data_IF_110892583131
#
_entry.id   IF_110892583131
#
_cell.length_a   1.000
_cell.length_b   1.000
_cell.length_c   1.000
_cell.angle_alpha   90.00
_cell.angle_beta   90.00
_cell.angle_gamma   90.00
#
_symmetry.space_group_name_H-M   'P 1'
#
loop_
_entity.id
_entity.type
_entity.pdbx_description
1 polymer ?
#
# COMPACT_ATOMS: atom_id res chain seq x y z
N UNK A 1 -31.83 21.67 -23.36
CA UNK A 1 -30.60 21.39 -22.31
C UNK A 1 -29.21 20.62 -23.08
N UNK A 2 -28.51 20.87 -24.22
CA UNK A 2 -27.83 20.37 -24.73
C UNK A 2 -26.56 19.67 -24.20
N UNK A 3 -26.37 18.18 -24.50
CA UNK A 3 -25.31 17.55 -23.93
C UNK A 3 -23.77 17.75 -24.20
N UNK A 4 -23.06 18.62 -23.74
CA UNK A 4 -21.90 19.05 -24.02
C UNK A 4 -20.87 17.54 -24.20
N UNK A 5 -21.12 16.42 -25.05
CA UNK A 5 -20.13 15.56 -25.43
C UNK A 5 -18.51 16.10 -26.22
N UNK A 6 -18.13 16.46 -25.29
CA UNK A 6 -16.48 17.42 -25.77
C UNK A 6 -16.16 16.04 -26.84
N UNK A 7 -16.41 15.90 -28.40
CA UNK A 7 -15.40 15.35 -29.01
C UNK A 7 -14.14 15.65 -29.22
N UNK A 8 -13.10 14.66 -28.90
CA UNK A 8 -11.60 14.48 -28.70
C UNK A 8 -11.71 15.51 -30.18
N UNK A 9 -10.76 16.69 -29.62
CA UNK A 9 -10.28 17.00 -31.32
C UNK A 9 -9.36 16.17 -32.07
N UNK A 10 -9.65 15.88 -33.78
CA UNK A 10 -8.61 14.65 -34.58
C UNK A 10 -7.17 15.41 -34.64
N UNK A 11 -7.09 16.50 -34.26
CA UNK A 11 -5.37 17.16 -34.24
C UNK A 11 -4.67 16.64 -33.13
N UNK A 12 -5.58 16.46 -31.99
CA UNK A 12 -4.83 15.73 -31.34
C UNK A 12 -4.58 14.63 -30.99
N UNK A 13 -5.64 13.72 -31.40
CA UNK A 13 -5.47 12.20 -31.58
C UNK A 13 -4.19 11.50 -32.43
N UNK A 14 -3.66 12.59 -34.05
CA UNK A 14 -2.90 12.06 -34.25
C UNK A 14 -1.49 12.27 -33.77
N UNK A 15 -1.31 13.64 -33.16
CA UNK A 15 -0.20 13.83 -32.09
C UNK A 15 0.18 12.70 -31.21
N UNK A 16 -1.16 12.56 -30.41
CA UNK A 16 -0.97 11.61 -29.45
C UNK A 16 -0.43 9.98 -30.28
N UNK A 17 -1.06 9.44 -31.29
CA UNK A 17 -0.45 8.50 -31.90
C UNK A 17 0.80 8.75 -32.39
N UNK A 18 1.28 9.82 -32.62
CA UNK A 18 2.55 9.80 -33.11
C UNK A 18 3.65 9.36 -31.62
N UNK A 19 3.27 10.05 -31.01
CA UNK A 19 3.98 10.41 -29.64
C UNK A 19 3.95 8.73 -28.97
N UNK A 20 3.04 7.98 -29.03
CA UNK A 20 2.72 6.49 -28.63
C UNK A 20 3.81 5.87 -29.34
N UNK A 21 3.64 5.89 -30.87
CA UNK A 21 5.14 5.64 -31.80
C UNK A 21 5.91 5.06 -31.21
N UNK A 22 6.39 6.86 -31.11
CA UNK A 22 7.85 6.91 -30.57
C UNK A 22 8.41 6.42 -29.33
N UNK A 23 7.29 6.63 -28.33
CA UNK A 23 7.46 5.73 -26.76
C UNK A 23 7.91 4.39 -26.89
N UNK A 24 6.65 3.61 -28.03
CA UNK A 24 6.78 2.31 -27.88
C UNK A 24 8.17 1.82 -28.75
N UNK A 25 9.04 3.15 -29.67
CA UNK A 25 10.57 2.34 -30.32
C UNK A 25 11.41 2.81 -29.21
N UNK A 26 11.00 3.77 -28.45
CA UNK A 26 12.12 4.00 -27.25
C UNK A 26 12.07 2.72 -26.27
N UNK A 27 11.30 2.22 -25.55
CA UNK A 27 11.01 1.25 -24.78
C UNK A 27 11.88 -0.16 -25.34
N UNK A 28 11.92 0.05 -26.66
CA UNK A 28 12.60 -1.13 -26.73
C UNK A 28 14.10 -1.30 -27.22
N UNK A 29 14.88 -0.02 -27.26
CA UNK A 29 15.82 0.12 -26.84
C UNK A 29 16.17 -0.10 -25.36
N UNK A 30 17.17 -1.21 -24.91
CA UNK A 30 17.34 -1.43 -23.36
C UNK A 30 18.27 -0.14 -22.87
N UNK A 31 18.99 0.26 -23.66
CA UNK A 31 20.12 1.56 -22.59
C UNK A 31 19.01 2.79 -22.77
N UNK A 32 18.08 3.02 -23.02
CA UNK A 32 17.05 4.09 -23.41
C UNK A 32 16.57 4.02 -21.94
N UNK A 33 16.91 5.90 -21.29
CA UNK A 33 16.21 6.10 -19.75
C UNK A 33 14.73 6.84 -20.37
N UNK A 34 13.39 6.00 -20.25
CA UNK A 34 12.47 7.10 -20.61
C UNK A 34 12.63 8.24 -19.79
N UNK A 35 12.40 9.51 -20.20
CA UNK A 35 12.08 10.42 -19.98
C UNK A 35 10.23 10.78 -19.66
N UNK A 36 10.26 12.18 -18.85
CA UNK A 36 8.53 12.15 -18.34
C UNK A 36 7.08 12.06 -19.31
N UNK A 37 7.77 13.21 -20.26
CA UNK A 37 6.84 12.83 -21.70
C UNK A 37 6.73 11.00 -22.29
N UNK A 38 7.50 10.32 -21.98
CA UNK A 38 6.79 8.80 -22.49
C UNK A 38 6.50 8.40 -21.37
N UNK A 39 6.57 8.40 -20.39
CA UNK A 39 5.36 8.07 -18.98
C UNK A 39 4.14 8.52 -18.95
N UNK A 40 3.77 9.82 -19.62
CA UNK A 40 2.52 10.63 -19.77
C UNK A 40 2.32 10.42 -20.78
N UNK A 41 2.84 9.69 -21.80
CA UNK A 41 2.27 8.70 -22.82
C UNK A 41 1.87 8.21 -22.68
N UNK A 42 2.31 6.70 -21.83
CA UNK A 42 1.67 5.52 -21.30
C UNK A 42 0.98 6.01 -20.44
N UNK A 43 0.61 6.77 -19.91
CA UNK A 43 -0.65 7.20 -18.91
C UNK A 43 -1.98 7.12 -19.44
N UNK A 44 -2.92 6.22 -18.74
CA UNK A 44 -3.97 6.48 -19.27
C UNK A 44 -4.74 5.84 -21.07
N UNK A 45 -3.82 4.68 -20.69
CA UNK A 45 -4.00 4.17 -22.09
C UNK A 45 -5.15 3.70 -22.53
N UNK A 46 -5.60 4.40 -24.01
CA UNK A 46 -6.82 3.69 -24.71
C UNK A 46 -6.95 1.77 -25.04
N UNK A 47 -7.96 1.64 -25.46
CA UNK A 47 -7.94 0.09 -25.41
C UNK A 47 -7.10 -0.41 -26.75
N UNK A 48 -7.40 0.68 -27.61
CA UNK A 48 -6.24 0.53 -28.98
C UNK A 48 -4.88 0.54 -28.52
N UNK A 49 -4.52 1.74 -28.24
CA UNK A 49 -2.83 2.06 -27.28
C UNK A 49 -2.69 1.08 -26.22
N UNK A 50 -3.08 0.11 -25.76
CA UNK A 50 -3.10 -0.69 -24.69
C UNK A 50 -2.65 -2.14 -25.96
N UNK A 51 -3.31 -2.15 -26.69
CA UNK A 51 -3.07 -3.23 -27.87
C UNK A 51 -1.99 -3.03 -28.08
N UNK A 52 -1.46 -1.79 -29.08
CA UNK A 52 0.13 -1.62 -29.52
C UNK A 52 0.99 -1.58 -28.61
N UNK A 53 0.79 -1.41 -26.97
CA UNK A 53 1.85 -1.65 -25.54
C UNK A 53 2.12 -3.05 -26.04
N UNK A 54 0.93 -3.83 -25.81
CA UNK A 54 1.29 -5.61 -25.82
C UNK A 54 2.13 -5.83 -26.95
N UNK A 55 2.10 -5.38 -28.21
CA UNK A 55 2.69 -6.26 -29.11
C UNK A 55 4.49 -5.23 -29.02
N UNK A 56 4.49 -4.59 -28.54
CA UNK A 56 5.79 -4.13 -28.10
C UNK A 56 6.69 -4.84 -26.89
N UNK A 57 5.69 -4.87 -25.72
CA UNK A 57 5.89 -5.73 -25.04
C UNK A 57 6.40 -7.11 -25.26
N UNK A 58 5.84 -7.63 -25.60
CA UNK A 58 6.06 -9.60 -26.78
C UNK A 58 7.61 -9.27 -27.46
N UNK A 59 7.76 -8.16 -27.54
CA UNK A 59 9.31 -7.91 -28.24
C UNK A 59 10.54 -7.46 -27.29
N UNK A 60 10.36 -7.06 -25.93
CA UNK A 60 11.27 -6.70 -25.03
C UNK A 60 12.10 -8.10 -24.35
N UNK A 61 12.80 -7.58 -23.64
CA UNK A 61 13.69 -8.98 -23.12
C UNK A 61 13.12 -9.00 -21.91
N UNK A 62 13.35 -10.12 -21.03
CA UNK A 62 12.68 -9.88 -19.42
C UNK A 62 13.36 -9.13 -18.44
N UNK A 63 14.55 -8.92 -18.65
CA UNK A 63 15.40 -7.61 -17.99
C UNK A 63 14.74 -6.35 -18.06
N UNK A 64 14.47 -6.15 -19.19
CA UNK A 64 13.61 -4.81 -19.79
C UNK A 64 12.44 -4.49 -19.50
N UNK A 65 11.38 -5.96 -19.61
CA UNK A 65 9.83 -5.68 -19.01
C UNK A 65 9.94 -5.20 -17.40
N UNK A 66 10.87 -5.95 -16.44
CA UNK A 66 10.90 -5.87 -15.41
C UNK A 66 11.54 -4.54 -14.98
N UNK A 67 12.04 -3.92 -15.54
CA UNK A 67 13.05 -2.85 -15.84
C UNK A 67 11.69 -1.09 -16.02
N UNK A 68 11.25 -1.81 -16.79
CA UNK A 68 10.02 -1.08 -17.10
C UNK A 68 8.70 -1.00 -16.51
N UNK A 69 8.46 -1.95 -15.67
CA UNK A 69 7.36 -1.94 -15.10
C UNK A 69 7.65 -1.09 -13.20
N UNK A 70 9.20 -1.44 -12.77
CA UNK A 70 9.78 -0.58 -11.85
C UNK A 70 9.29 0.56 -11.99
N UNK A 71 9.78 1.27 -13.16
CA UNK A 71 10.29 2.65 -13.79
C UNK A 71 8.16 3.16 -13.79
N UNK A 72 7.93 2.57 -14.20
CA UNK A 72 6.13 2.96 -14.09
C UNK A 72 5.31 2.99 -12.60
N UNK A 73 5.92 2.02 -11.89
CA UNK A 73 5.51 2.61 -10.83
C UNK A 73 6.24 3.57 -9.52
N UNK A 74 7.42 3.71 -10.26
CA UNK A 74 8.05 5.04 -9.22
C UNK A 74 7.65 5.95 -9.70
N UNK A 75 7.55 6.12 -11.38
CA UNK A 75 7.10 7.36 -11.84
C UNK A 75 5.71 7.89 -11.37
N UNK A 76 4.77 6.49 -10.77
CA UNK A 76 3.09 6.61 -10.27
C UNK A 76 3.72 7.37 -8.95
N UNK A 77 4.38 7.27 -7.63
CA UNK A 77 4.02 7.73 -6.85
C UNK A 77 5.00 9.13 -6.54
N UNK A 78 5.23 9.54 -7.69
CA UNK A 78 5.82 10.89 -7.56
C UNK A 78 4.77 11.38 -8.09
N UNK A 79 3.84 11.36 -9.37
CA UNK A 79 2.89 11.89 -10.07
C UNK A 79 1.48 11.29 -9.89
N UNK A 80 0.51 12.06 -9.31
CA UNK A 80 -1.13 11.53 -8.87
C UNK A 80 -1.67 11.54 -9.97
N UNK A 81 -0.87 12.36 -10.91
CA UNK A 81 -2.19 12.60 -12.19
C UNK A 81 -2.17 11.19 -13.42
N UNK A 82 -0.76 10.21 -12.77
CA UNK A 82 -0.41 9.59 -13.95
C UNK A 82 -1.02 8.25 -13.67
N UNK A 83 -1.74 7.39 -14.49
CA UNK A 83 -2.32 6.09 -14.28
C UNK A 83 -1.52 5.06 -15.40
N UNK A 84 -1.28 4.45 -14.51
CA UNK A 84 -1.01 2.91 -15.20
C UNK A 84 -1.88 1.93 -15.08
N UNK A 85 -2.95 2.07 -14.66
CA UNK A 85 -3.86 0.83 -14.11
C UNK A 85 -4.23 0.22 -15.48
N UNK A 86 -4.61 0.68 -16.56
CA UNK A 86 -4.81 -0.55 -17.73
C UNK A 86 -3.62 -1.76 -18.31
N UNK A 87 -2.17 -1.52 -18.22
CA UNK A 87 -1.20 -1.88 -18.32
C UNK A 87 -1.01 -2.89 -17.19
N UNK A 88 -0.97 -2.10 -16.21
CA UNK A 88 -1.05 -3.10 -14.91
C UNK A 88 -2.05 -4.38 -14.83
N UNK A 89 -3.31 -3.84 -15.30
CA UNK A 89 -4.46 -4.97 -15.21
C UNK A 89 -4.42 -6.04 -16.28
N UNK A 90 -3.64 -5.75 -17.05
CA UNK A 90 -3.09 -6.78 -17.83
C UNK A 90 -1.54 -7.13 -17.32
N UNK A 91 -0.86 -6.67 -17.04
CA UNK A 91 0.52 -7.69 -16.43
C UNK A 91 0.37 -8.70 -15.41
N UNK A 92 -0.81 -8.57 -14.58
CA UNK A 92 -1.10 -9.82 -13.69
C UNK A 92 -1.04 -10.79 -14.02
N UNK A 93 -1.25 -11.16 -15.34
CA UNK A 93 -0.92 -12.00 -16.18
C UNK A 93 0.19 -12.41 -17.12
N UNK A 94 1.14 -11.65 -16.82
CA UNK A 94 2.33 -12.07 -17.23
C UNK A 94 3.00 -13.13 -17.14
N UNK A 95 4.20 -13.73 -17.86
CA UNK A 95 4.39 -15.05 -17.84
C UNK A 95 5.54 -15.35 -16.97
N UNK A 96 6.15 -14.09 -16.68
CA UNK A 96 6.86 -13.42 -15.24
C UNK A 96 6.44 -13.43 -13.99
N UNK A 97 6.87 -13.91 -13.32
CA UNK A 97 6.32 -13.51 -11.73
C UNK A 97 6.71 -12.31 -11.06
N UNK A 98 7.89 -11.74 -11.14
CA UNK A 98 8.08 -10.40 -10.72
C UNK A 98 7.52 -9.27 -11.44
N UNK A 99 6.76 -9.30 -12.90
CA UNK A 99 6.55 -8.90 -13.32
C UNK A 99 4.48 -8.76 -12.83
N UNK A 100 4.26 -9.69 -12.80
CA UNK A 100 3.07 -10.18 -11.74
C UNK A 100 2.51 -9.41 -10.83
N UNK A 101 3.65 -9.38 -10.11
CA UNK A 101 4.57 -8.94 -8.30
C UNK A 101 4.05 -7.56 -8.64
N UNK A 102 4.69 -6.97 -9.31
CA UNK A 102 4.77 -5.58 -9.37
C UNK A 102 3.36 -5.02 -9.75
N UNK A 103 3.19 -5.96 -11.24
CA UNK A 103 1.56 -5.17 -11.78
C UNK A 103 0.68 -5.14 -10.79
N UNK A 104 0.67 -6.29 -9.81
CA UNK A 104 -0.21 -6.64 -8.46
C UNK A 104 0.18 -5.27 -7.41
N UNK A 105 1.27 -4.55 -7.10
CA UNK A 105 1.32 -3.42 -6.35
C UNK A 105 1.57 -2.32 -7.22
N UNK A 106 1.34 -2.11 -8.05
CA UNK A 106 0.87 -0.86 -9.25
C UNK A 106 -0.24 -0.61 -9.22
N UNK A 107 -1.22 -1.31 -8.47
CA UNK A 107 -2.84 -1.17 -8.81
C UNK A 107 -3.10 -0.74 -7.27
N UNK A 108 -2.14 -0.71 -6.54
CA UNK A 108 -2.30 -0.14 -4.63
C UNK A 108 -3.62 0.82 -4.66
N UNK A 109 -3.94 1.38 -5.58
CA UNK A 109 -4.92 2.44 -5.51
C UNK A 109 -6.18 2.06 -6.16
N UNK A 110 -5.79 1.16 -7.10
CA UNK A 110 -7.05 1.20 -7.53
C UNK A 110 -8.51 0.09 -6.72
N UNK A 111 -9.50 0.63 -6.93
CA UNK A 111 -10.94 0.52 -6.47
C UNK A 111 -11.63 -0.49 -7.16
N UNK A 112 -11.23 -0.60 -8.44
CA UNK A 112 -12.24 -1.34 -9.47
C UNK A 112 -12.31 -2.83 -9.40
N UNK A 113 -13.91 -2.89 -8.50
CA UNK A 113 -14.19 -4.41 -8.19
C UNK A 113 -14.03 -5.22 -8.96
N UNK A 114 -13.84 -5.16 -10.09
CA UNK A 114 -13.15 -6.16 -11.31
C UNK A 114 -12.01 -7.15 -11.33
N UNK A 115 -11.27 -6.15 -10.37
CA UNK A 115 -9.91 -7.09 -10.02
C UNK A 115 -9.78 -7.64 -9.08
N UNK A 116 -10.94 -8.27 -7.98
CA UNK A 116 -11.32 -8.93 -6.90
C UNK A 116 -11.06 -10.29 -7.43
N UNK A 117 -11.87 -10.71 -8.93
CA UNK A 117 -11.76 -12.26 -9.53
C UNK A 117 -10.15 -12.16 -10.17
N UNK A 118 -9.26 -11.75 -10.96
CA UNK A 118 -8.15 -11.91 -11.05
C UNK A 118 -7.23 -11.78 -9.74
N UNK A 119 -7.67 -10.84 -9.32
CA UNK A 119 -6.53 -11.14 -7.85
C UNK A 119 -6.67 -12.31 -6.55
N UNK A 120 -8.25 -12.71 -6.50
CA UNK A 120 -8.32 -14.04 -6.13
C UNK A 120 -8.10 -15.48 -6.98
N UNK A 121 -7.75 -15.31 -7.96
CA UNK A 121 -7.29 -16.58 -8.88
C UNK A 121 -5.76 -16.64 -8.74
N UNK A 122 -5.18 -15.21 -8.09
CA UNK A 122 -3.65 -15.32 -7.92
C UNK A 122 -3.13 -15.64 -7.06
N UNK A 123 -4.35 -15.27 -6.02
CA UNK A 123 -3.84 -15.63 -4.75
C UNK A 123 -4.40 -17.19 -4.65
N UNK A 124 -5.02 -18.32 -5.23
CA UNK A 124 -5.18 -19.51 -4.78
C UNK A 124 -4.67 -20.21 -5.80
N UNK A 125 -3.71 -19.65 -6.94
CA UNK A 125 -3.58 -20.45 -8.60
C UNK A 125 -2.11 -19.98 -8.59
N UNK A 126 -1.85 -18.81 -8.52
CA UNK A 126 -0.12 -18.44 -9.01
C UNK A 126 0.53 -19.75 -8.76
N UNK A 127 1.47 -19.89 -9.80
CA UNK A 127 2.61 -21.24 -8.69
C UNK A 127 3.54 -20.35 -7.91
N UNK A 128 3.98 -18.87 -8.04
CA UNK A 128 4.85 -17.96 -7.23
C UNK A 128 4.05 -17.45 -6.07
N UNK A 129 5.20 -17.61 -4.79
CA UNK A 129 4.48 -17.45 -3.55
C UNK A 129 4.27 -15.85 -3.32
N UNK A 130 5.92 -15.43 -3.63
CA UNK A 130 5.05 -13.46 -3.96
C UNK A 130 4.39 -13.02 -4.88
N UNK A 131 3.76 -13.64 -5.67
CA UNK A 131 2.12 -13.47 -6.59
C UNK A 131 1.37 -13.12 -5.31
N UNK A 132 1.25 -14.25 -5.31
CA UNK A 132 -0.02 -14.91 -4.33
C UNK A 132 -0.02 -13.80 -2.63
N UNK A 133 1.49 -13.85 -2.36
CA UNK A 133 1.05 -12.59 -1.30
C UNK A 133 0.81 -10.86 -1.11
N UNK A 134 1.48 -10.76 -2.58
CA UNK A 134 1.07 -9.37 -3.19
C UNK A 134 -0.40 -9.22 -3.27
N UNK A 135 -1.26 -10.64 -4.38
CA UNK A 135 -2.43 -10.44 -4.40
C UNK A 135 -3.58 -10.57 -2.96
N UNK A 136 -2.67 -11.47 -2.11
CA UNK A 136 -3.24 -11.35 -0.47
C UNK A 136 -3.60 -10.01 0.19
N UNK A 137 -2.64 -9.71 0.12
CA UNK A 137 -2.38 -8.22 0.55
C UNK A 137 -3.49 -7.05 -0.31
N UNK A 138 -2.74 -6.98 -1.65
CA UNK A 138 -3.75 -6.57 -2.48
C UNK A 138 -5.50 -6.60 -2.51
N UNK A 139 -5.89 -7.60 -1.85
CA UNK A 139 -7.40 -7.51 -1.81
C UNK A 139 -8.02 -7.31 -0.28
N UNK A 140 -6.47 -6.88 0.47
CA UNK A 140 -7.09 -6.15 2.06
C UNK A 140 -8.38 -4.93 1.82
N UNK A 141 -7.47 -4.00 0.60
CA UNK A 141 -8.39 -2.73 -0.07
C UNK A 141 -9.83 -3.30 0.07
N UNK A 142 -10.18 -4.27 -0.80
CA UNK A 142 -11.87 -4.47 -0.74
C UNK A 142 -12.46 -5.05 0.34
N UNK A 143 -11.58 -5.80 1.34
CA UNK A 143 -12.48 -5.73 2.87
C UNK A 143 -12.50 -4.49 3.43
N UNK A 144 -11.67 -3.76 3.41
CA UNK A 144 -12.33 -2.64 3.73
C UNK A 144 -13.16 -1.84 3.08
N UNK A 145 -13.32 -2.11 1.79
CA UNK A 145 -14.42 -1.23 1.08
C UNK A 145 -15.74 -1.81 1.34
N UNK A 146 -15.47 -3.06 1.58
CA UNK A 146 -16.63 -3.95 2.28
C UNK A 146 -17.58 -3.43 3.44
N UNK A 147 -16.72 -3.05 4.15
CA UNK A 147 -17.29 -2.61 5.50
C UNK A 147 -17.36 -1.33 5.59
N UNK A 148 -17.38 -0.66 4.71
CA UNK A 148 -17.91 0.94 4.37
C UNK A 148 -18.83 0.93 3.12
N UNK A 149 -19.42 -0.47 2.97
CA UNK A 149 -20.17 -0.70 2.29
C UNK A 149 -20.35 -0.10 0.93
N UNK A 150 -19.27 -0.16 0.33
CA UNK A 150 -18.83 0.48 -1.53
C UNK A 150 -18.38 0.06 -2.13
N UNK A 151 -18.60 -1.14 -1.71
CA UNK A 151 -18.78 -2.26 -2.48
C UNK A 151 -19.98 -3.44 -1.95
N UNK A 152 -20.43 -4.47 -3.28
CA UNK A 152 -21.55 -5.56 -3.35
C UNK A 152 -20.84 -6.17 -1.87
N UNK A 153 -21.59 -6.82 -1.28
CA UNK A 153 -21.63 -7.50 0.06
C UNK A 153 -21.12 -8.92 -0.27
N UNK A 154 -21.60 -9.63 -1.50
CA UNK A 154 -21.28 -10.45 -1.77
C UNK A 154 -20.05 -10.53 -2.72
N UNK A 155 -19.34 -9.67 -3.01
CA UNK A 155 -17.82 -9.35 -3.46
C UNK A 155 -16.73 -9.52 -2.25
N UNK A 156 -17.28 -8.93 -1.11
CA UNK A 156 -16.75 -8.31 -0.17
C UNK A 156 -16.36 -9.80 0.65
N UNK A 157 -17.84 -11.30 0.95
CA UNK A 157 -17.51 -12.44 1.33
C UNK A 157 -17.33 -12.62 0.23
N UNK A 158 -16.52 -12.95 -1.27
CA UNK A 158 -15.74 -13.88 -1.56
C UNK A 158 -14.25 -13.33 -1.44
N UNK A 159 -13.93 -12.27 -1.12
CA UNK A 159 -12.53 -11.99 -0.94
C UNK A 159 -12.11 -12.65 0.53
N UNK A 160 -13.05 -12.62 1.26
CA UNK A 160 -13.24 -12.84 3.27
C UNK A 160 -12.37 -14.39 2.96
N UNK A 161 -13.23 -15.20 2.30
CA UNK A 161 -13.70 -16.48 2.03
C UNK A 161 -12.40 -16.78 1.38
N UNK A 162 -11.93 -15.99 0.63
CA UNK A 162 -10.17 -16.67 0.22
C UNK A 162 -9.16 -16.40 0.72
N UNK A 163 -9.10 -15.02 1.42
CA UNK A 163 -8.23 -14.66 2.77
C UNK A 163 -8.04 -15.62 3.76
N UNK A 164 -9.22 -16.03 4.20
CA UNK A 164 -9.48 -16.89 5.47
C UNK A 164 -8.86 -18.56 4.88
N UNK A 165 -9.31 -18.84 3.89
CA UNK A 165 -8.74 -20.24 2.93
C UNK A 165 -6.92 -20.02 2.77
N UNK A 166 -6.73 -19.05 2.41
CA UNK A 166 -5.23 -19.08 2.36
C UNK A 166 -4.57 -18.59 3.92
N UNK A 167 -5.41 -17.90 4.51
CA UNK A 167 -4.27 -18.28 6.31
C UNK A 167 -4.58 -19.47 6.86
N UNK A 168 -5.65 -19.94 6.60
CA UNK A 168 -5.80 -21.65 7.08
C UNK A 168 -5.20 -22.81 6.28
N UNK A 169 -4.52 -22.48 5.35
CA UNK A 169 -3.68 -23.36 4.27
C UNK A 169 -2.35 -23.43 5.37
N UNK A 170 -2.12 -24.71 5.83
CA UNK A 170 -0.96 -24.86 6.62
C UNK A 170 0.50 -25.39 5.65
N UNK A 171 -0.33 -25.86 4.55
CA UNK A 171 0.73 -25.91 3.42
C UNK A 171 1.00 -24.98 2.73
N UNK A 172 0.50 -23.93 2.77
CA UNK A 172 0.53 -22.08 2.69
C UNK A 172 2.03 -21.89 2.73
N UNK A 173 2.38 -21.40 1.80
CA UNK A 173 3.70 -19.97 2.18
C UNK A 173 3.43 -19.31 3.62
N UNK A 174 4.58 -19.14 4.62
CA UNK A 174 4.56 -18.23 5.45
C UNK A 174 4.18 -16.83 5.18
N UNK A 175 4.48 -16.24 3.89
CA UNK A 175 4.55 -14.63 3.68
C UNK A 175 2.91 -14.53 3.01
N UNK A 176 2.13 -15.40 2.43
CA UNK A 176 1.04 -15.93 2.00
C UNK A 176 0.09 -15.57 3.15
N UNK A 177 0.49 -16.76 4.20
CA UNK A 177 -0.66 -16.70 5.40
C UNK A 177 -0.30 -15.26 6.22
N UNK A 178 0.88 -14.67 6.11
CA UNK A 178 1.36 -13.07 7.10
C UNK A 178 0.45 -12.15 6.07
N UNK A 179 0.18 -12.56 4.38
CA UNK A 179 -0.52 -10.97 3.94
C UNK A 179 -2.03 -11.45 3.90
N UNK A 180 -2.36 -12.74 4.01
CA UNK A 180 -3.77 -13.03 4.38
C UNK A 180 -4.55 -12.41 5.85
N UNK A 181 -3.62 -12.54 6.99
CA UNK A 181 -3.89 -12.26 8.42
C UNK A 181 -3.75 -10.65 8.29
N UNK A 182 -3.05 -9.32 7.38
CA UNK A 182 -2.97 -8.36 7.38
C UNK A 182 -4.37 -7.70 6.44
N UNK A 183 -4.36 -8.22 5.12
CA UNK A 183 -5.59 -8.18 4.60
C UNK A 183 -7.16 -8.13 5.63
N UNK A 184 -6.98 -9.31 6.30
CA UNK A 184 -7.91 -9.76 7.08
C UNK A 184 -8.10 -8.66 7.94
N UNK A 185 -7.01 -8.13 8.92
CA UNK A 185 -7.44 -7.08 9.67
C UNK A 185 -7.76 -5.52 8.99
N UNK A 186 -8.37 -5.55 7.85
CA UNK A 186 -9.38 -4.51 7.49
C UNK A 186 -10.92 -4.78 7.79
N UNK A 187 -11.33 -6.14 7.90
CA UNK A 187 -12.40 -6.47 8.26
C UNK A 187 -13.16 -6.24 9.68
N UNK A 188 -14.08 -6.95 9.96
CA UNK A 188 -14.52 -7.48 11.55
C UNK A 188 -14.98 -8.46 11.66
N UNK A 189 -14.23 -9.61 10.89
CA UNK A 189 -14.31 -11.09 10.80
C UNK A 189 -14.55 -11.73 12.21
N UNK A 190 -15.22 -12.27 12.70
CA UNK A 190 -15.24 -12.48 14.23
C UNK A 190 -13.95 -13.29 14.65
N UNK A 191 -13.33 -14.02 13.94
CA UNK A 191 -12.18 -15.19 14.28
C UNK A 191 -11.11 -14.20 14.17
N UNK A 192 -11.08 -12.87 13.87
CA UNK A 192 -9.68 -12.08 13.81
C UNK A 192 -8.88 -12.12 15.53
N UNK A 193 -9.72 -11.71 15.93
CA UNK A 193 -8.77 -11.91 17.47
C UNK A 193 -8.22 -13.05 18.01
N UNK A 194 -8.90 -14.25 17.38
CA UNK A 194 -8.19 -15.51 17.95
C UNK A 194 -6.85 -16.16 17.27
N UNK A 195 -7.22 -15.51 15.75
CA UNK A 195 -6.28 -15.38 14.49
C UNK A 195 -4.60 -14.65 14.80
N UNK A 196 -5.09 -13.61 15.43
CA UNK A 196 -4.26 -12.46 15.75
C UNK A 196 -3.50 -12.80 16.29
N UNK A 197 -3.81 -13.37 17.81
CA UNK A 197 -3.22 -13.77 19.15
C UNK A 197 -1.99 -15.47 18.60
N UNK A 198 -3.17 -16.97 18.21
CA UNK A 198 -2.39 -17.66 17.60
C UNK A 198 -1.07 -17.64 16.35
N UNK A 199 -1.28 -16.35 15.51
CA UNK A 199 0.01 -16.19 14.51
C UNK A 199 0.60 -15.38 15.82
N UNK A 200 0.78 -14.64 16.62
CA UNK A 200 1.80 -14.10 17.71
C UNK A 200 2.50 -15.00 18.71
N UNK A 201 1.47 -16.36 18.94
CA UNK A 201 1.67 -16.90 20.28
C UNK A 201 2.79 -18.25 19.73
N UNK A 202 2.03 -18.94 18.41
CA UNK A 202 2.50 -20.11 17.68
C UNK A 202 3.00 -19.86 16.45
N UNK A 203 3.36 -18.59 16.19
CA UNK A 203 3.17 -18.17 14.91
C UNK A 203 5.30 -18.27 14.76
N UNK A 204 5.86 -18.42 13.45
CA UNK A 204 6.97 -18.01 13.26
C UNK A 204 7.39 -16.42 13.38
N UNK A 205 8.78 -16.24 13.03
CA UNK A 205 8.73 -14.66 13.37
C UNK A 205 8.07 -14.09 12.43
N UNK A 206 7.40 -14.35 11.03
CA UNK A 206 6.90 -13.89 9.76
C UNK A 206 5.73 -13.98 10.20
N UNK A 207 4.66 -14.88 10.92
CA UNK A 207 3.47 -14.55 10.89
C UNK A 207 2.91 -13.86 12.41
N UNK A 208 4.92 -13.60 13.22
CA UNK A 208 4.13 -12.67 14.37
C UNK A 208 4.34 -11.44 13.89
N UNK A 209 5.19 -10.93 12.63
CA UNK A 209 5.49 -9.34 12.17
C UNK A 209 4.05 -9.31 11.90
N UNK A 210 2.92 -10.03 11.03
CA UNK A 210 1.66 -9.89 10.50
C UNK A 210 0.42 -9.93 11.74
N UNK A 211 1.36 -10.26 12.69
CA UNK A 211 -0.12 -10.10 13.64
C UNK A 211 0.31 -9.01 14.93
N UNK A 212 1.39 -8.36 14.66
CA UNK A 212 1.63 -7.18 14.91
C UNK A 212 0.84 -6.05 14.04
N UNK A 213 1.28 -6.65 12.81
CA UNK A 213 0.40 -5.16 12.14
C UNK A 213 -0.87 -5.59 12.15
N UNK A 214 -1.92 -6.82 12.03
CA UNK A 214 -3.32 -6.58 12.10
C UNK A 214 -3.50 -6.25 13.94
N UNK A 215 -2.60 -6.18 14.86
CA UNK A 215 -3.06 -5.69 16.40
C UNK A 215 -3.32 -4.26 15.98
N UNK A 216 -2.90 -3.50 15.38
CA UNK A 216 -2.43 -2.56 15.25
C UNK A 216 -3.80 -1.71 14.50
N UNK A 217 -4.22 -2.63 13.55
CA UNK A 217 -5.21 -2.02 12.61
C UNK A 217 -6.04 -2.43 13.44
N UNK A 218 -6.71 -3.24 13.92
CA UNK A 218 -7.74 -3.61 14.89
C UNK A 218 -8.36 -2.57 15.81
N UNK A 219 -7.37 -1.13 16.60
CA UNK A 219 -7.66 -0.21 16.71
C UNK A 219 -8.51 -0.93 18.49
N UNK A 220 -8.15 -2.20 19.22
CA UNK A 220 -8.41 -3.04 19.90
C UNK A 220 -7.53 -2.89 21.28
N UNK A 221 -7.92 -2.34 22.48
CA UNK A 221 -6.70 -1.58 23.15
C UNK A 221 -6.07 -3.27 24.01
N UNK A 222 -6.94 -4.19 24.42
CA UNK A 222 -6.28 -5.38 24.61
C UNK A 222 -4.74 -6.35 24.31
N UNK A 223 -4.14 -5.43 22.57
CA UNK A 223 -3.24 -5.51 22.36
C UNK A 223 -1.89 -4.48 22.82
N UNK A 224 -2.26 -3.61 23.05
CA UNK A 224 -1.70 -2.89 24.05
C UNK A 224 -0.40 -3.43 24.52
N UNK A 225 -0.67 -4.33 25.29
CA UNK A 225 0.78 -5.24 26.40
C UNK A 225 1.77 -5.80 25.22
N UNK A 226 1.13 -6.23 23.90
CA UNK A 226 1.61 -7.44 23.34
C UNK A 226 2.85 -6.37 22.42
N UNK A 227 1.96 -5.88 21.74
CA UNK A 227 2.72 -4.32 21.10
C UNK A 227 3.70 -3.68 22.19
N UNK A 228 3.77 -3.35 23.60
CA UNK A 228 4.17 -2.72 24.52
C UNK A 228 5.66 -3.66 24.46
N UNK A 229 5.46 -4.64 24.55
CA UNK A 229 6.28 -6.21 24.84
C UNK A 229 7.63 -6.12 23.46
N UNK A 230 6.65 -5.70 22.36
CA UNK A 230 7.86 -5.68 21.09
C UNK A 230 8.64 -4.54 21.02
N UNK A 231 8.19 -3.36 21.64
CA UNK A 231 9.31 -2.14 21.30
C UNK A 231 10.27 -2.41 21.96
N UNK A 232 11.11 -3.26 22.71
CA UNK A 232 12.21 -3.85 23.35
C UNK A 232 12.91 -4.86 22.40
N UNK A 233 12.29 -5.44 21.06
CA UNK A 233 12.74 -6.46 20.19
C UNK A 233 14.22 -6.10 19.64
N UNK A 234 15.21 -7.17 19.19
CA UNK A 234 15.94 -6.74 18.41
C UNK A 234 15.83 -6.86 17.02
N UNK A 235 15.37 -7.97 16.28
CA UNK A 235 14.11 -7.74 14.97
C UNK A 235 14.21 -6.88 14.70
N UNK A 236 14.58 -5.81 13.46
CA UNK A 236 14.40 -4.88 13.05
C UNK A 236 12.91 -4.73 12.58
N UNK A 237 12.70 -5.92 11.86
CA UNK A 237 11.22 -5.95 11.46
C UNK A 237 9.78 -6.20 12.65
N UNK A 238 10.21 -6.69 13.38
CA UNK A 238 9.59 -6.74 14.42
C UNK A 238 9.33 -5.50 15.12
N UNK A 239 10.33 -4.83 15.36
CA UNK A 239 10.58 -3.04 16.34
C UNK A 239 9.82 -2.04 15.51
N UNK A 240 9.99 -2.36 14.49
CA UNK A 240 9.04 -1.25 12.97
C UNK A 240 7.78 -1.63 13.19
N UNK A 241 7.24 -2.63 13.42
CA UNK A 241 5.70 -2.85 13.05
C UNK A 241 5.22 -2.47 14.70
N UNK A 242 5.99 -2.83 15.51
CA UNK A 242 5.57 -2.27 16.98
C UNK A 242 5.46 -0.98 17.30
N UNK A 243 6.51 0.12 16.78
CA UNK A 243 6.27 1.56 16.44
C UNK A 243 5.40 1.81 15.65
N UNK A 244 5.03 1.27 14.68
CA UNK A 244 3.98 1.68 14.00
C UNK A 244 2.26 0.97 14.77
N UNK A 245 2.33 -0.23 15.11
CA UNK A 245 1.42 -0.41 16.24
C UNK A 245 1.08 0.08 17.32
N UNK A 246 1.91 0.80 17.75
CA UNK A 246 2.02 2.05 19.14
C UNK A 246 1.26 2.80 18.43
N UNK A 247 1.35 3.86 17.52
CA UNK A 247 0.62 4.58 17.01
C UNK A 247 -0.51 4.53 16.63
N UNK A 248 -1.06 3.16 15.56
CA UNK A 248 -2.17 2.81 15.31
C UNK A 248 -3.26 2.47 16.41
N UNK A 249 -2.70 2.34 17.38
CA UNK A 249 -3.46 2.20 19.02
C UNK A 249 -3.67 2.89 19.77
N UNK A 250 -2.56 4.33 19.54
CA UNK A 250 -2.92 5.78 20.31
C UNK A 250 -2.30 5.35 21.52
N UNK A 251 -1.10 4.24 21.55
CA UNK A 251 -0.62 3.63 23.06
C UNK A 251 0.19 4.86 23.96
N UNK A 252 -0.13 5.96 24.90
CA UNK A 252 0.23 6.73 25.62
C UNK A 252 1.84 6.16 26.40
N UNK A 253 1.70 4.76 27.03
CA UNK A 253 2.40 4.19 27.32
C UNK A 253 3.96 3.78 26.04
N UNK A 254 3.95 3.96 25.48
CA UNK A 254 4.69 3.73 24.42
C UNK A 254 5.87 4.89 24.47
N UNK A 255 5.43 5.99 24.67
CA UNK A 255 6.20 7.41 24.63
C UNK A 255 7.74 7.26 25.10
N UNK A 256 8.09 6.44 25.85
CA UNK A 256 9.29 6.28 26.31
C UNK A 256 9.86 6.09 25.15
N UNK A 257 9.57 4.46 24.86
CA UNK A 257 10.09 3.69 23.96
C UNK A 257 10.11 4.12 22.33
N UNK A 258 9.54 4.98 22.28
CA UNK A 258 9.21 5.50 20.78
C UNK A 258 10.32 6.41 21.04
N UNK A 259 10.50 7.60 22.04
CA UNK A 259 11.56 8.44 22.05
C UNK A 259 13.04 7.95 22.10
N UNK A 260 13.17 6.95 22.27
CA UNK A 260 14.03 5.81 22.14
C UNK A 260 15.00 5.96 20.59
N UNK A 261 13.57 5.78 19.99
CA UNK A 261 13.71 5.26 18.39
C UNK A 261 13.68 6.16 17.75
N UNK A 262 13.94 7.19 17.85
CA UNK A 262 14.45 8.20 17.22
C UNK A 262 15.73 8.25 16.87
N UNK A 263 16.76 7.82 17.95
CA UNK A 263 17.81 7.51 17.84
C UNK A 263 18.61 5.87 17.03
N UNK A 264 17.71 5.35 16.67
CA UNK A 264 17.61 3.80 15.79
C UNK A 264 18.76 4.24 14.72
N UNK A 265 19.85 3.68 14.80
CA UNK A 265 20.92 3.41 13.47
C UNK A 265 19.41 3.12 12.16
N UNK A 266 18.66 2.53 12.01
CA UNK A 266 17.75 2.57 11.15
C UNK A 266 16.94 3.45 10.55
N UNK A 267 16.62 4.34 9.62
CA UNK A 267 15.64 4.78 9.38
C UNK A 267 14.51 4.60 9.33
N UNK A 268 14.20 3.37 8.67
CA UNK A 268 12.40 2.87 8.77
C UNK A 268 12.28 2.69 10.06
N UNK A 269 12.80 2.93 11.27
CA UNK A 269 12.65 2.75 12.72
C UNK A 269 12.64 3.86 13.22
N UNK A 270 13.24 4.79 12.71
CA UNK A 270 13.15 6.41 12.90
C UNK A 270 11.96 7.06 12.78
N UNK A 271 11.41 6.37 11.37
CA UNK A 271 10.39 7.31 10.92
C UNK A 271 9.16 6.90 11.39
N UNK A 272 9.12 5.21 11.31
CA UNK A 272 7.71 4.26 12.00
C UNK A 272 7.68 4.94 13.29
N UNK A 273 8.86 5.72 14.62
CA UNK A 273 8.76 5.78 15.72
C UNK A 273 8.24 7.60 15.33
N UNK A 274 8.76 8.65 14.51
CA UNK A 274 8.56 10.04 14.54
C UNK A 274 6.60 10.07 13.98
N UNK A 275 6.47 9.34 13.16
CA UNK A 275 4.99 9.09 12.82
C UNK A 275 3.69 8.41 13.75
N UNK A 276 4.49 7.57 14.82
CA UNK A 276 3.89 7.24 15.80
C UNK A 276 3.57 7.72 17.08
N UNK A 277 4.88 8.73 17.16
CA UNK A 277 4.77 10.14 17.86
C UNK A 277 3.60 11.34 17.65
N UNK A 278 3.90 11.43 16.03
CA UNK A 278 2.52 12.74 15.49
C UNK A 278 1.24 11.95 15.66
N UNK A 279 0.89 9.77 15.50
CA UNK A 279 -0.32 9.77 16.05
C UNK A 279 -1.16 9.80 17.56
N UNK A 280 0.32 9.49 18.47
CA UNK A 280 -0.23 9.39 19.92
C UNK A 280 -0.52 10.83 20.34
N UNK A 281 0.39 12.04 20.07
CA UNK A 281 0.31 13.77 19.90
C UNK A 281 0.59 13.55 21.08
N UNK A 282 0.03 14.78 22.18
CA UNK A 282 0.07 15.13 23.40
C UNK A 282 1.67 15.90 23.59
N UNK A 283 1.96 17.02 24.83
CA UNK A 283 2.58 17.92 24.69
C UNK A 283 4.26 17.46 24.68
N UNK A 284 4.41 16.01 25.07
CA UNK A 284 5.91 15.18 25.12
C UNK A 284 5.95 15.09 23.84
N UNK A 285 5.44 14.34 23.09
CA UNK A 285 5.72 13.85 21.66
C UNK A 285 5.54 15.20 20.71
N UNK A 286 4.84 16.33 20.70
CA UNK A 286 4.78 17.54 20.69
C UNK A 286 6.98 18.21 20.21
N UNK A 287 6.88 18.09 21.60
CA UNK A 287 8.26 18.75 21.87
C UNK A 287 9.17 18.27 21.48
N UNK A 288 8.92 16.50 21.27
CA UNK A 288 10.38 15.21 20.56
C UNK A 288 10.49 15.99 19.06
N UNK A 289 9.08 15.97 18.37
CA UNK A 289 8.94 16.36 16.93
C UNK A 289 9.68 17.37 16.56
N UNK A 290 9.03 18.79 17.49
CA UNK A 290 9.78 19.62 17.18
C UNK A 290 11.03 19.92 17.30
N UNK A 291 11.96 18.77 18.52
CA UNK A 291 12.95 18.50 18.31
C UNK A 291 13.79 17.84 17.12
N UNK A 292 13.23 17.21 16.46
CA UNK A 292 13.74 16.13 15.04
C UNK A 292 13.72 17.76 13.88
N UNK A 293 12.70 18.41 14.25
CA UNK A 293 12.51 19.59 12.92
C UNK A 293 14.24 19.96 12.92
N UNK A 294 14.73 20.19 14.21
CA UNK A 294 15.94 21.27 14.17
C UNK A 294 17.36 20.14 14.02
N UNK A 295 16.92 18.69 13.40
CA UNK A 295 18.21 17.73 13.38
C UNK A 295 18.50 18.49 12.16
N UNK A 296 20.00 18.24 12.08
CA UNK A 296 21.32 17.76 10.74
C UNK A 296 20.41 16.61 9.63
N UNK A 297 19.38 15.41 10.25
CA UNK A 297 18.98 14.58 9.38
C UNK A 297 17.97 15.08 8.69
N UNK A 298 18.04 15.23 7.19
CA UNK A 298 17.27 15.82 6.17
C UNK A 298 15.84 15.05 6.57
N UNK A 299 16.17 13.47 5.96
CA UNK A 299 14.86 12.67 6.31
C UNK A 299 13.49 12.51 7.72
N UNK A 300 14.79 12.75 8.71
CA UNK A 300 14.31 12.97 10.19
C UNK A 300 13.42 14.43 10.15
N UNK A 301 13.57 15.65 9.64
CA UNK A 301 13.28 16.70 10.11
C UNK A 301 11.89 16.41 8.75
N UNK A 302 12.03 16.29 7.75
CA UNK A 302 10.90 16.69 7.22
C UNK A 302 9.94 15.48 7.06
N UNK A 303 9.92 14.06 7.75
CA UNK A 303 8.88 13.07 8.37
C UNK A 303 8.54 14.03 9.60
N UNK A 304 9.25 14.70 10.38
CA UNK A 304 8.87 15.04 11.96
C UNK A 304 7.90 16.56 11.23
N UNK A 305 8.38 17.57 10.76
CA UNK A 305 7.00 18.12 10.49
C UNK A 305 5.91 17.82 9.51
N UNK A 306 5.82 16.70 8.80
CA UNK A 306 4.71 16.16 8.68
C UNK A 306 4.03 15.91 9.32
N UNK A 307 4.42 15.11 10.32
CA UNK A 307 3.94 14.39 11.51
C UNK A 307 3.24 15.97 12.65
N UNK A 308 3.92 16.95 12.42
CA UNK A 308 3.61 17.82 13.27
C UNK A 308 2.56 19.09 12.87
N UNK A 309 2.41 18.84 11.01
CA UNK A 309 1.26 19.57 10.22
C UNK A 309 0.12 18.44 10.27
N UNK A 310 0.44 17.15 10.66
CA UNK A 310 -0.99 16.07 10.78
C UNK A 310 -1.67 16.56 12.43
N UNK A 311 -0.47 16.30 13.20
CA UNK A 311 -1.11 16.49 14.82
C UNK A 311 -1.35 18.24 14.96
N UNK A 312 -1.17 19.41 14.14
CA UNK A 312 -1.60 21.37 14.14
C UNK A 312 -3.21 20.73 13.42
N UNK A 313 -3.13 20.10 12.47
CA UNK A 313 -4.27 19.67 11.61
C UNK A 313 -5.74 19.09 12.66
N UNK A 314 -5.39 17.64 12.62
CA UNK A 314 -6.13 17.90 14.25
C UNK A 314 -6.78 17.95 15.06
N UNK A 315 -5.60 19.06 15.73
CA UNK A 315 -5.98 19.59 16.95
C UNK A 315 -6.82 20.90 16.51
N UNK A 316 -6.98 21.34 15.57
CA UNK A 316 -7.43 22.58 14.74
C UNK A 316 -8.92 22.23 14.59
N UNK A 317 -9.24 20.94 14.35
CA UNK A 317 -10.89 20.57 14.16
C UNK A 317 -11.33 20.62 15.05
N UNK A 318 -10.96 20.23 16.20
CA UNK A 318 -11.53 20.41 17.31
C UNK A 318 -11.89 22.05 18.21
N UNK A 319 -11.30 23.26 17.38
CA UNK A 319 -11.22 24.13 17.67
C UNK A 319 -12.48 24.65 16.87
N UNK A 320 -13.11 23.98 15.93
CA UNK A 320 -14.32 24.26 15.26
C UNK A 320 -15.42 24.78 16.07
N UNK A 321 -16.18 26.02 16.56
CA UNK A 321 -17.56 26.19 17.41
C UNK A 321 -18.44 25.57 17.05
N UNK A 322 -19.14 24.52 17.92
CA UNK A 322 -20.10 24.10 17.60
C UNK A 322 -21.75 24.73 17.12
N UNK A 323 -21.31 25.94 16.50
CA UNK A 323 -22.25 26.64 15.66
C UNK A 323 -22.74 26.38 14.74
N UNK A 324 -23.05 25.23 13.84
CA UNK A 324 -23.56 24.38 12.73
C UNK A 324 -24.32 23.24 12.79
N UNK A 325 -24.74 23.09 13.81
CA UNK A 325 -25.86 22.25 14.22
C UNK A 325 -26.97 22.60 14.79
N UNK A 326 -27.45 23.51 14.70
CA UNK A 326 -29.06 24.04 15.17
C UNK A 326 -29.47 24.70 13.76
N UNK A 327 -30.03 23.68 12.80
CA UNK A 327 -31.35 24.06 12.41
C UNK A 327 -32.03 22.52 12.11
#
# INVERSE_FOLDING_TARGET
>A
MDSLITHPNPVGLGQRQASLERTLLAIQDPDHLLASIEFDTLSDLSKDHLGQFRAAWGTLRPDRQRALVAALIEFAEDHVDASFAAIFRWLIEDGDPLVRTQAIEGLWEEEDVRLISPLIRRLESDPDSDVRAAAALSLGRFLLLGEFGQIDASAAQRVENSLLAAYDDMDQDGLVRRRSLEALANSSHERLPDMILESYEDGDDILRVGALFAMGRSADPRWNRYVLDELGNNDSVMLFEAARASGELQIDEALPDLLRLLDDPDVEIRDAAVWALGQIGGREAKRALKACCASGDEGLREAAEEALAELDFMAGDDSMPSFFFQS
#
